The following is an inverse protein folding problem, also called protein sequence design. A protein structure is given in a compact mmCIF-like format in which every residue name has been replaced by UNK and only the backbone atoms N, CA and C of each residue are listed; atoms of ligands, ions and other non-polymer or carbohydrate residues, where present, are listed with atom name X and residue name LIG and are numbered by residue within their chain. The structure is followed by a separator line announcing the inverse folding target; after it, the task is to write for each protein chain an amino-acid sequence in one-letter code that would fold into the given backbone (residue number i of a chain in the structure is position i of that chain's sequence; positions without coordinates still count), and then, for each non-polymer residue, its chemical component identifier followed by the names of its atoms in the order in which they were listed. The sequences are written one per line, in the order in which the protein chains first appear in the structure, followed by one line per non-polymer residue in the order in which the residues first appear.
data_IF_847176306635
#
_entry.id   IF_847176306635
#
_cell.length_a   1.000
_cell.length_b   1.000
_cell.length_c   1.000
_cell.angle_alpha   90.00
_cell.angle_beta   90.00
_cell.angle_gamma   90.00
#
_symmetry.space_group_name_H-M   'P 1'
#
loop_
_entity.id
_entity.type
_entity.pdbx_description
1 polymer ?
#
# COMPACT_ATOMS: atom_id res chain seq x y z
N UNK A 1 -46.87 -14.98 34.94
CA UNK A 1 -45.65 -15.27 35.10
C UNK A 1 -44.57 -13.99 34.49
N UNK A 2 -44.36 -13.02 35.20
CA UNK A 2 -43.64 -11.66 34.70
C UNK A 2 -42.37 -12.10 35.23
N UNK A 3 -41.51 -11.88 34.20
CA UNK A 3 -40.21 -11.96 34.60
C UNK A 3 -39.53 -10.90 34.53
N UNK A 4 -39.19 -10.78 35.61
CA UNK A 4 -38.44 -9.55 36.32
C UNK A 4 -36.78 -8.90 35.53
N UNK A 5 -36.73 -8.40 35.19
CA UNK A 5 -35.41 -7.54 34.67
C UNK A 5 -34.28 -7.25 35.45
N UNK A 6 -34.90 -7.26 36.79
CA UNK A 6 -33.61 -7.07 37.78
C UNK A 6 -32.52 -8.22 37.90
N UNK A 7 -32.70 -9.43 37.49
CA UNK A 7 -32.28 -10.67 38.06
C UNK A 7 -31.31 -10.93 36.50
N UNK A 8 -30.49 -9.80 35.27
CA UNK A 8 -29.31 -10.09 34.71
C UNK A 8 -27.83 -9.23 35.41
N UNK A 9 -27.37 -10.61 36.01
CA UNK A 9 -26.09 -10.04 36.66
C UNK A 9 -25.51 -10.47 35.67
N UNK A 10 -25.14 -9.30 35.18
CA UNK A 10 -23.96 -9.55 34.22
C UNK A 10 -22.83 -10.06 34.35
N UNK A 11 -22.40 -11.44 34.25
CA UNK A 11 -21.49 -12.28 34.52
C UNK A 11 -20.36 -11.62 33.26
N UNK A 12 -19.64 -10.27 33.83
CA UNK A 12 -18.68 -10.00 33.07
C UNK A 12 -17.45 -11.40 32.66
N UNK A 13 -17.65 -12.11 31.48
CA UNK A 13 -16.57 -13.52 31.42
C UNK A 13 -15.14 -12.61 31.55
N UNK A 14 -14.82 -12.46 32.60
CA UNK A 14 -13.14 -12.23 32.70
C UNK A 14 -12.83 -13.28 32.16
N UNK A 15 -12.36 -13.30 30.77
CA UNK A 15 -11.27 -13.94 30.16
C UNK A 15 -10.29 -14.26 30.79
N UNK A 16 -10.24 -15.17 31.79
CA UNK A 16 -8.78 -15.15 32.58
C UNK A 16 -7.72 -16.30 31.51
N UNK A 17 -7.64 -16.29 30.83
CA UNK A 17 -6.42 -16.82 29.66
C UNK A 17 -5.16 -15.79 29.77
N UNK A 18 -4.03 -16.57 29.57
CA UNK A 18 -2.97 -15.63 29.53
C UNK A 18 -2.86 -15.03 28.36
N UNK A 19 -3.33 -13.94 28.16
CA UNK A 19 -2.82 -13.08 27.37
C UNK A 19 -1.66 -12.61 26.78
N UNK A 20 -1.58 -13.92 25.15
CA UNK A 20 -0.25 -13.59 24.57
C UNK A 20 0.11 -12.20 24.45
N UNK A 21 1.87 -12.46 24.20
CA UNK A 21 2.15 -10.95 24.87
C UNK A 21 1.88 -10.08 23.17
N UNK A 22 2.00 -9.24 23.07
CA UNK A 22 1.48 -8.05 22.21
C UNK A 22 2.30 -8.25 20.95
N UNK A 23 3.26 -8.74 20.99
CA UNK A 23 4.25 -8.61 19.78
C UNK A 23 4.40 -9.35 19.16
N UNK A 24 3.88 -11.26 19.95
CA UNK A 24 3.72 -12.37 19.27
C UNK A 24 1.98 -12.43 18.27
N UNK A 25 1.33 -11.43 18.92
CA UNK A 25 -0.23 -11.65 18.49
C UNK A 25 0.14 -10.69 17.40
N UNK A 26 0.82 -9.57 17.20
CA UNK A 26 1.26 -9.14 16.10
C UNK A 26 1.67 -9.06 15.16
N UNK A 27 2.62 -10.47 14.65
CA UNK A 27 3.59 -11.51 14.17
C UNK A 27 2.61 -12.33 13.62
N UNK A 28 1.78 -13.39 14.59
CA UNK A 28 0.82 -13.93 13.83
C UNK A 28 -0.40 -13.37 13.04
N UNK A 29 -0.68 -11.49 13.16
CA UNK A 29 -2.00 -11.05 12.51
C UNK A 29 -1.36 -10.57 11.18
N UNK A 30 0.10 -10.49 11.20
CA UNK A 30 0.75 -9.79 9.99
C UNK A 30 1.35 -11.10 9.00
N UNK A 31 1.83 -11.94 9.50
CA UNK A 31 2.42 -13.15 8.80
C UNK A 31 1.43 -13.68 7.43
N UNK A 32 0.14 -13.44 7.48
CA UNK A 32 -0.74 -13.35 5.79
C UNK A 32 -0.89 -12.27 4.67
N UNK A 33 -0.29 -11.35 5.44
CA UNK A 33 -0.49 -9.98 4.75
C UNK A 33 1.39 -10.12 4.08
N UNK A 34 2.62 -10.81 5.24
CA UNK A 34 3.64 -10.59 4.83
C UNK A 34 4.01 -11.50 3.63
N UNK A 35 3.41 -12.82 3.46
CA UNK A 35 3.56 -13.52 2.64
C UNK A 35 3.57 -13.02 1.48
N UNK A 36 2.48 -12.40 0.89
CA UNK A 36 2.10 -11.18 -0.26
C UNK A 36 3.00 -10.23 -0.26
N UNK A 37 3.75 -9.53 0.71
CA UNK A 37 4.66 -8.43 1.09
C UNK A 37 5.72 -8.92 0.32
N UNK A 38 6.63 -9.65 0.74
CA UNK A 38 7.56 -10.38 0.38
C UNK A 38 8.30 -10.34 -1.14
N UNK A 39 7.27 -11.26 -2.04
CA UNK A 39 7.51 -11.41 -3.21
C UNK A 39 7.29 -9.89 -4.20
N UNK A 40 6.85 -8.78 -3.53
CA UNK A 40 6.47 -7.52 -4.11
C UNK A 40 8.02 -6.80 -3.58
N UNK A 41 8.61 -7.03 -2.73
CA UNK A 41 9.83 -6.57 -1.88
C UNK A 41 10.65 -7.26 -2.57
N UNK A 42 10.90 -8.45 -2.89
CA UNK A 42 11.73 -8.99 -3.92
C UNK A 42 12.09 -8.49 -4.99
N UNK A 43 10.90 -8.01 -5.89
CA UNK A 43 10.73 -7.23 -7.27
C UNK A 43 11.19 -6.02 -7.03
N UNK A 44 11.20 -5.30 -5.98
CA UNK A 44 11.63 -4.21 -5.70
C UNK A 44 12.96 -4.35 -6.16
N UNK A 45 13.80 -5.17 -5.03
CA UNK A 45 15.04 -5.35 -4.85
C UNK A 45 15.64 -5.91 -6.13
N UNK A 46 15.30 -6.25 -6.93
CA UNK A 46 15.49 -6.69 -7.90
C UNK A 46 15.63 -5.40 -8.87
N UNK A 47 14.55 -4.98 -9.15
CA UNK A 47 14.34 -3.53 -10.01
C UNK A 47 15.72 -2.77 -9.64
N UNK A 48 16.16 -2.53 -8.23
CA UNK A 48 17.19 -1.06 -7.80
C UNK A 48 18.00 -1.76 -8.26
N UNK A 49 18.69 -2.85 -8.66
CA UNK A 49 19.58 -3.47 -8.60
C UNK A 49 19.74 -3.52 -10.63
N UNK A 50 18.67 -3.70 -11.50
CA UNK A 50 18.28 -3.75 -12.75
C UNK A 50 18.46 -2.58 -13.23
N UNK A 51 18.05 -1.19 -12.42
CA UNK A 51 18.20 0.31 -12.97
C UNK A 51 19.83 0.84 -12.51
N UNK A 52 20.73 0.03 -12.15
CA UNK A 52 22.21 0.77 -12.20
C UNK A 52 22.60 1.05 -10.62
N UNK A 53 21.71 0.82 -9.70
CA UNK A 53 21.97 1.24 -8.25
C UNK A 53 22.28 -0.15 -7.96
N UNK A 54 23.32 0.91 -6.66
CA UNK A 54 24.11 -0.70 -5.70
C UNK A 54 23.00 -1.40 -4.72
N UNK A 55 22.98 -2.39 -4.71
CA UNK A 55 21.81 -3.37 -3.94
C UNK A 55 21.82 -2.22 -2.65
N UNK A 56 22.45 -1.93 -1.72
CA UNK A 56 22.26 -1.33 -0.85
C UNK A 56 21.33 -0.52 -0.39
N UNK A 57 21.00 0.33 -1.88
CA UNK A 57 20.20 1.27 -1.98
C UNK A 57 18.66 0.69 -2.22
N UNK A 58 18.39 -0.35 -2.13
CA UNK A 58 17.16 -1.29 -2.19
C UNK A 58 17.14 -1.19 -0.45
N UNK A 59 17.18 -1.19 0.57
CA UNK A 59 17.07 -0.91 1.91
C UNK A 59 16.85 0.70 1.60
N UNK A 60 17.30 1.40 1.32
CA UNK A 60 17.04 3.26 1.87
C UNK A 60 15.99 3.22 1.11
N UNK A 61 15.55 2.82 0.06
CA UNK A 61 14.33 3.09 -0.62
C UNK A 61 13.24 2.37 -0.05
N UNK A 62 13.21 1.11 0.33
CA UNK A 62 12.17 0.63 1.37
C UNK A 62 12.24 1.03 2.92
N UNK A 63 13.33 1.61 3.29
CA UNK A 63 13.29 2.36 4.86
C UNK A 63 12.75 3.90 4.90
N UNK A 64 13.25 4.38 3.93
CA UNK A 64 12.52 5.99 3.68
C UNK A 64 11.49 6.78 3.32
N UNK A 65 10.87 5.84 2.21
CA UNK A 65 9.93 6.21 1.27
C UNK A 65 8.60 5.12 1.74
N UNK A 66 8.91 3.62 2.06
CA UNK A 66 7.82 3.00 2.58
C UNK A 66 6.58 3.32 2.08
N UNK A 67 6.03 3.61 0.63
CA UNK A 67 5.33 3.71 0.22
C UNK A 67 5.04 2.78 -1.19
N UNK A 68 4.96 1.39 -1.08
CA UNK A 68 4.60 0.25 -1.91
C UNK A 68 4.79 0.78 -3.39
N UNK A 69 3.76 0.88 -3.96
CA UNK A 69 3.42 1.34 -5.73
C UNK A 69 4.59 2.45 -5.82
N UNK A 70 4.49 3.30 -4.97
CA UNK A 70 5.28 4.62 -5.29
C UNK A 70 7.26 4.52 -5.14
N UNK A 71 7.55 3.15 -4.68
CA UNK A 71 8.81 2.74 -4.88
C UNK A 71 9.14 2.42 -6.31
N UNK A 72 8.68 1.30 -7.14
CA UNK A 72 9.01 1.16 -7.99
C UNK A 72 8.38 2.35 -9.11
N UNK A 73 7.90 2.88 -8.69
CA UNK A 73 8.00 4.59 -9.87
C UNK A 73 9.48 5.38 -9.54
N UNK A 74 9.84 5.38 -8.31
CA UNK A 74 10.17 6.25 -7.77
C UNK A 74 12.09 5.63 -8.15
N UNK A 75 12.11 4.81 -8.06
CA UNK A 75 13.71 4.16 -8.97
C UNK A 75 13.93 4.27 -9.90
N UNK A 76 12.52 3.86 -10.65
CA UNK A 76 13.00 4.26 -12.74
C UNK A 76 13.04 6.38 -12.47
N UNK A 77 12.05 6.32 -11.82
CA UNK A 77 12.18 8.23 -11.84
C UNK A 77 13.37 8.87 -11.30
N UNK A 78 13.96 8.23 -10.56
CA UNK A 78 15.23 8.55 -9.87
C UNK A 78 16.44 8.26 -10.85
N UNK A 79 16.69 6.59 -11.36
CA UNK A 79 17.07 6.68 -12.52
C UNK A 79 17.26 7.43 -13.77
N UNK A 80 16.24 7.92 -14.30
CA UNK A 80 16.15 8.72 -15.37
C UNK A 80 16.30 10.27 -14.78
N UNK A 81 16.65 10.85 -13.59
CA UNK A 81 17.24 12.12 -13.12
C UNK A 81 15.81 13.12 -12.96
N UNK A 82 14.79 12.41 -13.28
CA UNK A 82 13.20 13.55 -13.53
C UNK A 82 14.02 14.15 -12.31
N UNK A 83 13.27 15.30 -12.28
CA UNK A 83 12.99 16.72 -11.41
C UNK A 83 12.23 16.83 -10.36
N UNK A 84 12.72 16.92 -9.11
CA UNK A 84 11.94 16.88 -7.89
C UNK A 84 10.86 17.47 -7.83
N UNK A 85 10.59 18.16 -8.47
CA UNK A 85 8.87 18.35 -8.68
C UNK A 85 8.30 17.62 -9.13
N UNK A 86 8.23 17.19 -10.35
CA UNK A 86 7.47 15.85 -10.64
C UNK A 86 7.90 14.78 -9.90
N UNK A 87 8.80 14.37 -9.07
CA UNK A 87 8.97 13.34 -8.71
C UNK A 87 7.55 13.71 -6.92
N UNK A 88 7.79 14.47 -6.74
CA UNK A 88 7.01 15.27 -5.56
C UNK A 88 5.52 15.10 -5.90
N UNK A 89 4.89 15.50 -7.07
CA UNK A 89 3.53 15.49 -7.76
C UNK A 89 3.44 14.23 -7.62
N UNK A 90 4.18 13.10 -8.48
CA UNK A 90 3.79 11.93 -8.80
C UNK A 90 3.64 11.30 -7.64
N UNK A 91 4.14 11.50 -6.35
CA UNK A 91 4.43 10.68 -4.93
C UNK A 91 2.92 11.24 -4.10
N UNK A 92 2.37 12.32 -4.38
CA UNK A 92 1.66 12.77 -4.02
C UNK A 92 0.10 12.15 -4.50
N UNK A 93 0.11 12.29 -6.22
CA UNK A 93 -1.10 11.74 -6.91
C UNK A 93 -1.06 10.15 -6.41
N UNK A 94 -0.09 9.10 -6.64
CA UNK A 94 0.09 8.14 -6.47
C UNK A 94 -0.48 7.18 -4.59
N UNK A 95 -0.55 8.28 -3.81
CA UNK A 95 -0.44 7.91 -2.53
C UNK A 95 -1.45 8.87 -1.60
N UNK A 96 -2.17 9.88 -2.82
CA UNK A 96 -3.29 10.67 -2.15
C UNK A 96 -4.32 9.48 -1.05
N UNK A 97 -4.73 8.49 -1.81
CA UNK A 97 -5.33 7.14 -1.04
C UNK A 97 -5.27 7.59 0.35
N UNK A 98 -4.04 7.64 0.79
CA UNK A 98 -3.55 7.89 2.70
C UNK A 98 -4.07 8.58 3.44
N UNK A 99 -4.39 9.41 2.83
CA UNK A 99 -5.36 11.09 3.18
C UNK A 99 -6.41 10.10 3.79
N UNK A 100 -7.40 9.62 3.12
CA UNK A 100 -8.39 9.15 3.77
C UNK A 100 -8.41 7.84 4.85
N UNK A 101 -6.94 7.05 4.69
CA UNK A 101 -6.65 6.13 5.51
C UNK A 101 -6.43 7.06 7.00
N UNK A 102 -5.89 8.17 6.90
CA UNK A 102 -5.71 9.05 8.12
C UNK A 102 -6.78 9.92 9.03
N UNK A 103 -7.96 9.53 8.17
CA UNK A 103 -9.34 10.44 8.54
C UNK A 103 -10.34 9.02 9.49
N UNK A 104 -10.11 8.02 9.03
CA UNK A 104 -10.39 6.51 9.81
C UNK A 104 -9.14 5.57 10.40
N UNK A 105 -8.02 5.67 10.69
CA UNK A 105 -7.31 4.86 11.38
C UNK A 105 -7.21 5.32 12.90
N UNK A 106 -7.55 4.00 13.37
CA UNK A 106 -7.20 4.54 15.03
C UNK A 106 -6.23 4.91 15.72
N UNK A 107 -5.78 6.25 15.46
CA UNK A 107 -4.42 6.99 16.11
C UNK A 107 -4.63 7.06 17.49
N UNK A 108 -6.00 7.50 18.26
CA UNK A 108 -6.42 7.56 19.59
C UNK A 108 -5.95 6.28 20.48
N UNK A 109 -5.85 4.88 19.89
CA UNK A 109 -5.15 3.99 20.52
C UNK A 109 -3.54 3.84 20.80
N UNK A 110 -3.15 4.11 19.90
CA UNK A 110 -1.64 4.26 19.58
C UNK A 110 -1.07 5.35 20.71
N UNK A 111 -0.32 4.97 21.86
CA UNK A 111 0.27 5.79 23.05
C UNK A 111 1.93 6.34 22.38
N UNK A 112 2.17 7.26 23.30
CA UNK A 112 3.53 7.94 22.91
C UNK A 112 3.96 8.75 21.54
N UNK A 113 4.23 9.66 21.39
CA UNK A 113 4.83 10.87 20.47
C UNK A 113 5.31 10.05 18.74
N UNK A 114 6.58 9.10 19.34
CA UNK A 114 7.52 8.57 18.83
C UNK A 114 6.35 7.44 18.05
N UNK A 115 5.62 6.64 18.55
CA UNK A 115 4.74 5.30 17.87
C UNK A 115 3.80 6.52 17.41
N UNK A 116 3.07 7.55 17.49
CA UNK A 116 2.09 8.07 16.70
C UNK A 116 2.94 8.43 15.50
N UNK A 117 3.98 9.32 15.26
CA UNK A 117 5.08 9.60 13.99
C UNK A 117 4.86 8.33 13.26
N UNK A 118 5.28 7.36 13.79
CA UNK A 118 5.83 6.08 13.25
C UNK A 118 4.45 5.50 12.58
N UNK A 119 3.24 5.48 13.19
CA UNK A 119 2.28 4.95 12.92
C UNK A 119 1.79 5.70 11.82
N UNK A 120 1.81 7.21 11.43
CA UNK A 120 1.24 7.73 10.06
C UNK A 120 2.19 7.58 9.31
N UNK A 121 3.69 7.47 9.50
CA UNK A 121 4.59 6.90 8.45
C UNK A 121 4.47 5.68 7.88
N UNK A 122 4.47 4.47 8.78
CA UNK A 122 4.13 3.14 8.33
C UNK A 122 2.92 2.43 7.69
N UNK A 123 1.65 3.92 7.39
CA UNK A 123 0.83 3.85 7.43
C UNK A 123 0.45 2.99 6.09
N UNK A 124 0.11 1.94 5.41
CA UNK A 124 0.55 1.35 4.31
C UNK A 124 -1.32 0.56 4.25
N UNK A 125 -1.75 0.55 2.66
CA UNK A 125 -2.75 -0.19 2.44
C UNK A 125 -3.22 -1.50 3.35
N UNK A 126 -2.10 -2.33 3.79
CA UNK A 126 -2.50 -3.69 4.69
C UNK A 126 -1.96 -3.09 5.66
N UNK A 127 -1.25 -2.62 6.58
CA UNK A 127 -1.57 -1.66 7.72
C UNK A 127 -3.03 -1.56 7.68
N UNK A 128 -3.44 -0.27 7.09
CA UNK A 128 -4.77 0.08 7.61
C UNK A 128 -5.92 -1.44 7.12
N UNK A 129 -5.90 -2.08 6.21
CA UNK A 129 -6.57 -3.52 5.99
C UNK A 129 -6.81 -4.21 7.15
N UNK A 130 -5.18 -4.53 8.12
CA UNK A 130 -5.29 -5.36 9.33
C UNK A 130 -6.15 -4.64 10.31
N UNK A 131 -6.35 -2.86 10.08
CA UNK A 131 -6.71 -2.64 11.66
C UNK A 131 -8.42 -2.50 11.29
N UNK A 132 -8.99 -2.64 10.00
CA UNK A 132 -10.34 -2.53 9.64
C UNK A 132 -10.93 -3.52 9.71
N UNK A 133 -10.05 -4.60 9.55
CA UNK A 133 -10.92 -6.29 9.25
C UNK A 133 -10.50 -6.88 10.61
N UNK A 134 -9.65 -6.75 11.32
CA UNK A 134 -9.02 -6.87 12.66
C UNK A 134 -10.39 -6.80 13.66
N UNK A 135 -10.30 -7.38 14.84
CA UNK A 135 -11.65 -7.74 15.79
C UNK A 135 -11.19 -6.54 16.68
N UNK A 136 -11.80 -5.48 16.75
CA UNK A 136 -11.73 -3.87 16.76
C UNK A 136 -11.46 -4.53 18.56
N UNK A 137 -11.47 -5.16 18.99
CA UNK A 137 -11.44 -5.74 20.58
C UNK A 137 -9.97 -6.10 20.43
N UNK A 138 -9.25 -6.67 19.84
CA UNK A 138 -8.05 -7.49 19.31
C UNK A 138 -7.09 -6.76 19.26
N UNK A 139 -7.19 -5.55 18.45
CA UNK A 139 -6.36 -4.82 18.05
C UNK A 139 -5.82 -3.35 18.98
N UNK A 140 -4.86 -3.49 20.08
CA UNK A 140 -4.32 -2.77 20.70
C UNK A 140 -3.13 -1.69 20.47
N UNK A 141 -3.25 -0.75 20.48
CA UNK A 141 -2.09 0.28 19.95
C UNK A 141 -1.11 -0.26 19.67
N UNK A 142 -0.39 -0.80 20.36
CA UNK A 142 0.79 -1.52 20.38
C UNK A 142 1.19 -2.67 19.49
N UNK A 143 -0.03 -3.68 19.72
CA UNK A 143 -0.23 -4.56 18.59
C UNK A 143 -0.09 -4.00 17.33
N UNK A 144 -1.07 -2.81 16.63
CA UNK A 144 -1.05 -1.84 15.60
C UNK A 144 0.45 -1.60 15.22
N UNK A 145 1.31 -0.65 16.44
CA UNK A 145 2.74 -0.49 15.96
C UNK A 145 3.65 -1.70 15.36
N UNK A 146 3.34 -3.16 16.12
CA UNK A 146 4.41 -3.96 15.88
C UNK A 146 3.64 -4.74 14.72
N UNK A 147 2.42 -4.93 14.32
CA UNK A 147 2.59 -5.25 12.98
C UNK A 147 2.83 -4.20 12.31
N UNK A 148 3.13 -3.20 11.57
CA UNK A 148 3.46 -2.20 11.63
C UNK A 148 4.97 -2.66 11.30
N UNK A 149 5.70 -2.96 12.53
CA UNK A 149 7.09 -2.96 12.12
C UNK A 149 7.08 -4.25 11.71
N UNK A 150 6.82 -5.40 11.94
CA UNK A 150 6.88 -6.59 10.94
C UNK A 150 6.64 -6.21 9.59
N UNK A 151 5.74 -5.51 8.80
CA UNK A 151 5.21 -5.40 7.24
C UNK A 151 6.68 -4.79 6.72
N UNK A 152 7.01 -3.43 7.72
CA UNK A 152 8.29 -3.00 7.13
C UNK A 152 9.63 -3.69 7.81
N UNK A 153 9.52 -4.66 7.96
CA UNK A 153 10.57 -5.67 8.31
C UNK A 153 10.63 -6.64 6.91
N UNK A 154 9.35 -7.15 6.92
CA UNK A 154 9.35 -7.84 5.36
C UNK A 154 9.37 -7.31 4.67
N UNK A 155 9.16 -6.19 4.26
CA UNK A 155 9.33 -5.33 2.86
C UNK A 155 10.73 -4.98 2.83
N UNK A 156 11.46 -4.32 3.91
CA UNK A 156 12.97 -4.71 3.73
C UNK A 156 13.84 -5.96 3.24
N UNK A 157 13.16 -7.32 4.11
CA UNK A 157 13.66 -7.71 4.15
C UNK A 157 13.99 -8.45 2.84
N UNK A 158 12.53 -8.81 1.86
CA UNK A 158 12.03 -8.56 0.77
C UNK A 158 12.86 -7.92 -0.28
N UNK A 159 13.10 -6.71 0.08
CA UNK A 159 13.59 -5.79 -1.21
C UNK A 159 15.29 -6.01 -1.11
N UNK A 160 15.97 -6.47 0.13
CA UNK A 160 17.25 -6.90 0.36
C UNK A 160 17.80 -8.46 -0.19
N UNK A 161 16.84 -9.37 0.24
CA UNK A 161 16.67 -10.97 -0.57
C UNK A 161 16.70 -10.62 -2.13
N UNK A 162 15.81 -9.65 -2.85
CA UNK A 162 16.06 -9.42 -4.27
C UNK A 162 16.92 -8.84 -4.75
N UNK A 163 17.81 -7.55 -4.24
CA UNK A 163 18.52 -6.83 -4.43
C UNK A 163 20.38 -7.80 -4.16
N UNK A 164 20.32 -8.73 -3.29
CA UNK A 164 21.52 -9.39 -3.25
C UNK A 164 20.79 -10.62 -4.19
N UNK A 165 20.12 -11.58 -4.12
CA UNK A 165 19.75 -12.24 -5.59
C UNK A 165 20.08 -11.73 -6.80
N UNK A 166 19.65 -10.27 -7.00
CA UNK A 166 20.04 -9.87 -8.63
C UNK A 166 21.57 -9.81 -8.87
N UNK A 167 22.42 -9.95 -7.54
CA UNK A 167 24.02 -9.63 -7.43
C UNK A 167 24.23 -10.81 -9.02
N UNK A 168 23.20 -12.01 -8.57
CA UNK A 168 23.99 -13.62 -8.80
C UNK A 168 23.42 -13.78 -10.44
N UNK A 169 22.61 -12.72 -11.22
CA UNK A 169 21.97 -12.67 -12.11
C UNK A 169 22.73 -12.50 -13.29
N UNK A 170 23.36 -13.17 -14.07
CA UNK A 170 24.29 -12.88 -15.36
C UNK A 170 23.85 -12.01 -15.82
N UNK A 171 24.58 -10.25 -15.95
CA UNK A 171 24.06 -9.03 -16.43
C UNK A 171 23.69 -9.55 -18.22
N UNK A 172 23.47 -10.38 -19.23
CA UNK A 172 23.45 -11.30 -20.11
C UNK A 172 22.21 -11.82 -20.39
N UNK A 173 21.37 -12.14 -19.18
CA UNK A 173 19.99 -12.46 -19.14
C UNK A 173 18.99 -11.73 -19.94
N UNK A 174 18.64 -12.35 -21.22
CA UNK A 174 17.87 -11.25 -22.05
C UNK A 174 16.49 -11.20 -21.32
N UNK A 175 16.26 -10.81 -20.85
CA UNK A 175 14.75 -9.93 -20.75
C UNK A 175 14.31 -9.82 -18.79
N UNK A 176 15.48 -9.77 -18.62
CA UNK A 176 15.43 -9.35 -17.54
C UNK A 176 15.17 -7.59 -17.23
N UNK A 177 15.00 -6.64 -18.56
CA UNK A 177 14.32 -5.70 -18.87
C UNK A 177 12.68 -5.55 -18.42
N UNK A 178 12.35 -7.14 -19.11
CA UNK A 178 10.81 -7.43 -18.98
C UNK A 178 10.09 -7.00 -17.39
N UNK A 179 11.53 -7.53 -16.50
CA UNK A 179 10.62 -7.96 -15.27
C UNK A 179 10.02 -6.79 -14.62
N UNK A 180 10.08 -5.17 -15.11
CA UNK A 180 9.30 -3.77 -14.66
C UNK A 180 7.73 -3.78 -15.57
N UNK A 181 8.21 -4.19 -16.59
CA UNK A 181 6.76 -4.26 -17.28
C UNK A 181 5.97 -5.61 -16.91
N UNK A 182 6.31 -6.80 -17.16
CA UNK A 182 5.48 -7.55 -16.24
C UNK A 182 4.92 -7.35 -14.66
N UNK A 183 5.96 -6.92 -13.61
CA UNK A 183 5.22 -6.32 -12.77
C UNK A 183 4.20 -5.30 -12.65
N UNK A 184 4.51 -4.40 -13.42
CA UNK A 184 3.14 -2.92 -13.56
C UNK A 184 1.89 -4.24 -14.52
N UNK A 185 2.33 -4.81 -15.28
CA UNK A 185 1.09 -5.81 -16.18
C UNK A 185 0.33 -6.43 -15.09
N UNK A 186 1.10 -7.80 -14.17
CA UNK A 186 0.46 -8.14 -12.75
C UNK A 186 -0.18 -7.51 -11.81
N UNK A 187 0.67 -6.14 -11.58
CA UNK A 187 -0.35 -4.86 -10.39
C UNK A 187 -1.84 -4.64 -11.25
N UNK A 188 -1.46 -4.65 -13.19
CA UNK A 188 -2.74 -3.46 -13.72
C UNK A 188 -3.87 -5.00 -13.22
N UNK A 189 -3.37 -6.14 -13.10
CA UNK A 189 -4.66 -7.40 -13.40
C UNK A 189 -5.33 -7.28 -12.24
N UNK A 190 -4.43 -7.34 -11.14
CA UNK A 190 -5.06 -7.08 -9.73
C UNK A 190 -5.82 -6.37 -9.50
N UNK A 191 -5.56 -5.12 -9.85
CA UNK A 191 -6.62 -3.98 -9.68
C UNK A 191 -7.69 -3.96 -10.57
N UNK A 192 -7.63 -4.70 -11.56
CA UNK A 192 -8.82 -4.97 -12.57
C UNK A 192 -9.92 -5.70 -12.21
N UNK A 193 -9.05 -6.90 -11.50
CA UNK A 193 -9.80 -8.03 -10.52
C UNK A 193 -10.46 -7.54 -9.42
N UNK A 194 -9.68 -6.33 -8.83
CA UNK A 194 -10.73 -6.51 -7.60
C UNK A 194 -11.68 -5.61 -7.70
N UNK A 195 -11.95 -4.55 -9.07
CA UNK A 195 -12.88 -3.84 -9.58
C UNK A 195 -14.69 -4.70 -10.09
N UNK A 196 -15.47 -4.37 -9.53
CA UNK A 196 -16.57 -4.81 -10.27
C UNK A 196 -17.29 -4.29 -11.28
N UNK A 197 -16.30 -4.84 -12.43
CA UNK A 197 -16.40 -4.03 -14.13
C UNK A 197 -15.53 -2.95 -14.81
N UNK A 198 -15.12 -3.38 -16.19
CA UNK A 198 -14.33 -2.76 -16.76
C UNK A 198 -14.73 -1.13 -16.95
N UNK A 199 -15.40 -0.60 -16.81
CA UNK A 199 -15.44 1.08 -17.05
C UNK A 199 -14.08 1.90 -16.10
N UNK A 200 -13.73 1.35 -15.28
CA UNK A 200 -12.78 1.69 -14.43
C UNK A 200 -11.37 1.97 -15.25
N UNK A 201 -11.47 0.58 -15.71
CA UNK A 201 -10.03 0.46 -16.57
C UNK A 201 -9.68 0.96 -17.58
N UNK A 202 -10.74 0.84 -18.16
CA UNK A 202 -10.75 1.55 -19.72
C UNK A 202 -10.72 2.74 -19.75
N UNK A 203 -11.46 3.43 -18.47
CA UNK A 203 -10.72 4.90 -18.73
C UNK A 203 -9.29 4.91 -18.32
N UNK A 204 -8.30 4.11 -17.21
CA UNK A 204 -7.17 4.32 -17.15
C UNK A 204 -6.42 4.33 -18.07
N UNK A 205 -6.78 3.58 -19.45
CA UNK A 205 -6.54 2.60 -20.31
C UNK A 205 -6.30 3.94 -21.36
N UNK A 206 -7.37 4.76 -21.32
CA UNK A 206 -7.84 5.67 -22.38
C UNK A 206 -7.11 7.14 -21.95
N UNK A 207 -6.94 7.15 -20.75
CA UNK A 207 -5.74 8.42 -20.27
C UNK A 207 -4.43 8.21 -20.05
N UNK A 208 -4.20 6.87 -20.41
CA UNK A 208 -2.71 6.41 -20.78
C UNK A 208 -1.91 6.94 -22.17
N UNK A 209 -3.37 6.44 -22.92
CA UNK A 209 -2.89 6.39 -24.29
C UNK A 209 -3.11 7.84 -24.67
N UNK A 210 -4.04 8.55 -24.29
CA UNK A 210 -3.73 10.40 -24.69
C UNK A 210 -2.79 10.92 -23.89
N UNK A 211 -2.59 10.65 -22.55
CA UNK A 211 -1.22 10.74 -22.56
C UNK A 211 -0.11 10.66 -23.11
N UNK A 212 -0.07 9.76 -23.54
CA UNK A 212 1.21 8.77 -24.67
C UNK A 212 1.13 9.99 -25.80
N UNK A 213 -0.01 10.19 -25.71
CA UNK A 213 -0.16 11.16 -27.56
C UNK A 213 0.74 12.59 -27.49
N UNK A 214 -0.25 13.28 -26.37
CA UNK A 214 0.46 14.32 -25.46
C UNK A 214 1.91 15.07 -25.61
N UNK A 215 1.88 14.26 -24.34
CA UNK A 215 3.90 14.57 -23.95
C UNK A 215 4.44 13.21 -23.47
N UNK A 216 5.17 12.29 -24.12
CA UNK A 216 5.60 10.94 -24.18
C UNK A 216 6.55 10.95 -22.37
N UNK A 217 7.40 12.13 -22.01
CA UNK A 217 7.53 12.16 -20.98
C UNK A 217 7.04 12.48 -20.34
N UNK A 218 6.15 13.14 -19.57
CA UNK A 218 5.53 13.31 -18.51
C UNK A 218 3.87 12.47 -18.69
N UNK A 219 4.02 11.61 -19.55
CA UNK A 219 3.07 10.35 -19.61
C UNK A 219 2.14 10.10 -18.25
N UNK A 220 2.96 9.75 -17.12
CA UNK A 220 2.54 9.20 -16.40
C UNK A 220 1.77 10.72 -15.37
N UNK A 221 2.31 11.79 -14.89
CA UNK A 221 1.33 12.91 -14.17
C UNK A 221 -0.07 13.26 -14.80
N UNK A 222 0.13 12.91 -16.49
CA UNK A 222 -0.94 13.63 -17.02
C UNK A 222 -2.01 12.27 -17.13
N UNK A 223 -1.51 11.19 -17.47
CA UNK A 223 -2.37 10.18 -17.39
C UNK A 223 -3.41 10.26 -16.04
N UNK A 224 -2.65 10.50 -14.71
CA UNK A 224 -3.03 10.24 -13.46
C UNK A 224 -3.94 11.94 -12.85
N UNK A 225 -3.84 12.66 -13.39
CA UNK A 225 -4.77 13.46 -13.56
C UNK A 225 -5.68 13.85 -14.08
N UNK A 226 -5.35 13.65 -15.76
CA UNK A 226 -6.79 12.98 -16.58
C UNK A 226 -7.55 12.02 -15.86
N UNK A 227 -7.07 10.76 -15.71
CA UNK A 227 -8.19 9.90 -14.62
C UNK A 227 -8.88 10.34 -13.32
N UNK A 228 -8.24 11.11 -12.74
CA UNK A 228 -8.69 11.51 -11.57
C UNK A 228 -10.41 12.68 -11.80
N UNK A 229 -9.70 13.35 -12.84
CA UNK A 229 -10.68 14.55 -13.23
C UNK A 229 -12.15 13.70 -13.63
N UNK A 230 -11.88 12.63 -14.72
CA UNK A 230 -12.90 11.57 -15.28
C UNK A 230 -13.59 11.07 -14.14
N UNK A 231 -12.71 10.42 -12.55
CA UNK A 231 -13.39 10.10 -12.12
C UNK A 231 -14.29 10.80 -11.11
N UNK A 232 -13.68 12.30 -10.71
CA UNK A 232 -15.10 13.26 -10.11
C UNK A 232 -15.76 13.42 -10.66
N UNK A 233 -15.80 13.86 -11.97
CA UNK A 233 -17.09 13.86 -13.16
C UNK A 233 -18.11 13.28 -13.01
N UNK A 234 -17.21 11.76 -12.78
CA UNK A 234 -18.25 10.29 -12.85
C UNK A 234 -19.30 10.30 -11.52
N UNK A 235 -18.38 10.69 -10.54
CA UNK A 235 -18.78 10.93 -9.47
C UNK A 235 -19.82 11.66 -9.21
N UNK A 236 -19.72 13.33 -9.70
CA UNK A 236 -21.27 13.89 -9.74
C UNK A 236 -22.30 13.46 -10.75
N UNK A 237 -21.58 13.42 -11.49
CA UNK A 237 -23.07 12.59 -12.19
C UNK A 237 -23.68 11.20 -12.18
N UNK A 238 -23.05 10.34 -11.45
CA UNK A 238 -23.99 9.06 -10.64
C UNK A 238 -24.62 9.73 -9.45
N UNK A 239 -24.35 10.86 -8.35
CA UNK A 239 -24.84 11.18 -7.46
C UNK A 239 -26.10 12.18 -8.04
N UNK A 240 -26.14 12.64 -9.48
CA UNK A 240 -27.06 13.70 -9.87
C UNK A 240 -28.24 12.37 -10.19
N UNK A 241 -28.17 11.60 -10.94
CA UNK A 241 -28.57 10.58 -11.28
C UNK A 241 -29.75 9.97 -9.94
N UNK A 242 -28.83 9.37 -9.07
CA UNK A 242 -29.77 8.93 -7.85
C UNK A 242 -30.82 10.19 -7.15
N UNK A 243 -30.48 11.31 -7.35
CA UNK A 243 -31.14 12.60 -6.45
C UNK A 243 -32.34 12.60 -7.22
N UNK A 244 -32.51 12.72 -9.04
CA UNK A 244 -33.19 12.52 -10.17
C UNK A 244 -34.10 11.86 -9.63
N UNK A 245 -33.86 10.44 -9.33
CA UNK A 245 -35.12 9.01 -9.55
C UNK A 245 -35.49 8.80 -8.07
N UNK A 246 -35.18 9.60 -6.86
CA UNK A 246 -35.65 9.62 -5.67
C UNK A 246 -36.81 10.62 -5.41
#
# INVERSE_FOLDING_TARGET
MVIDPATLSTTAVVDSGPRQPEWRRALQASLPVGIGLVPLGIALGVLVVQQGFNPWWAMVFTSLIYAGSLEFIAVGMVAAMTPLPYIALTALLVNFRHVFYALSFPLDRVKGRLARFYSMFALTDEAYAMTVTGDRKSMSGRVIVYSQLYLHAYWIGGAMLGATAAQWIPENIVGLDFALTALFVVLSIEAIRAQSGFAVPSMAVMCALIARLVDPGHMLPIAMGAFVSLLVIRYFWTRRKVRTDA
#
